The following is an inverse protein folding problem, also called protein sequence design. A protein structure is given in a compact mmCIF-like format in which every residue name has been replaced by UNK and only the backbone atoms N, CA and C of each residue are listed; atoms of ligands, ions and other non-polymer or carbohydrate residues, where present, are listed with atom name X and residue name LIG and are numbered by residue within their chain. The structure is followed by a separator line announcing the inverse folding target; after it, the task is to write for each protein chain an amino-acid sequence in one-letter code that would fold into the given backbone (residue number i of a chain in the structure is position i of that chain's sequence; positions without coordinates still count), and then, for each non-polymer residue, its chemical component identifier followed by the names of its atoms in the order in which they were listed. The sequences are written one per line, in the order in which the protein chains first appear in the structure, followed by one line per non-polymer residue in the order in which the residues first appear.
data_IF_856049360517
#
_entry.id   IF_856049360517
#
_cell.length_a   1.000
_cell.length_b   1.000
_cell.length_c   1.000
_cell.angle_alpha   90.00
_cell.angle_beta   90.00
_cell.angle_gamma   90.00
#
_symmetry.space_group_name_H-M   'P 1'
#
loop_
_entity.id
_entity.type
_entity.pdbx_description
1 polymer ?
#
# COMPACT_ATOMS: atom_id res chain seq x y z
N UNK A 1 80.88 -15.86 -47.95
CA UNK A 1 80.97 -16.06 -46.31
C UNK A 1 80.26 -15.29 -45.28
N UNK A 2 79.29 -16.23 -44.06
CA UNK A 2 79.14 -16.12 -42.81
C UNK A 2 77.78 -16.25 -43.04
N UNK A 3 77.10 -17.02 -42.69
CA UNK A 3 76.20 -17.04 -42.29
C UNK A 3 76.14 -16.12 -40.95
N UNK A 4 74.50 -16.26 -40.62
CA UNK A 4 73.87 -15.56 -39.57
C UNK A 4 72.43 -16.26 -39.49
N UNK A 5 72.09 -17.02 -38.60
CA UNK A 5 71.14 -17.57 -37.86
C UNK A 5 69.75 -16.74 -37.57
N UNK A 6 69.08 -17.22 -38.24
CA UNK A 6 67.90 -16.57 -37.49
C UNK A 6 67.16 -17.80 -36.52
N UNK A 7 66.89 -17.29 -34.97
CA UNK A 7 66.07 -18.15 -34.53
C UNK A 7 64.43 -18.08 -34.69
N UNK A 8 63.45 -18.67 -34.36
CA UNK A 8 62.60 -18.41 -34.39
C UNK A 8 61.65 -18.36 -32.99
N UNK A 9 61.05 -17.31 -32.48
CA UNK A 9 60.39 -16.77 -31.40
C UNK A 9 59.20 -17.63 -31.38
N UNK A 10 59.27 -18.12 -30.28
CA UNK A 10 57.65 -19.04 -30.06
C UNK A 10 56.91 -18.52 -29.44
N UNK A 11 55.96 -18.23 -29.62
CA UNK A 11 55.06 -17.24 -29.92
C UNK A 11 54.13 -18.12 -28.45
N UNK A 12 54.26 -18.39 -27.51
CA UNK A 12 53.35 -18.63 -26.55
C UNK A 12 51.84 -18.27 -26.03
N UNK A 13 51.10 -18.88 -26.94
CA UNK A 13 49.57 -18.26 -26.72
C UNK A 13 48.65 -18.60 -25.15
N UNK A 14 48.37 -17.80 -24.40
CA UNK A 14 47.95 -17.62 -23.25
C UNK A 14 46.62 -17.76 -23.28
N UNK A 15 45.69 -19.01 -23.39
CA UNK A 15 44.39 -19.02 -23.22
C UNK A 15 43.92 -18.83 -22.18
N UNK A 16 43.14 -17.74 -22.06
CA UNK A 16 42.63 -17.05 -20.71
C UNK A 16 41.38 -17.61 -20.82
N UNK A 17 41.27 -19.13 -19.94
CA UNK A 17 39.56 -19.56 -19.94
C UNK A 17 39.09 -18.78 -19.45
N UNK A 18 38.01 -18.33 -19.31
CA UNK A 18 37.51 -17.22 -18.39
C UNK A 18 36.28 -18.14 -18.26
N UNK A 19 36.32 -18.68 -16.96
CA UNK A 19 35.16 -19.14 -16.74
C UNK A 19 34.44 -18.13 -16.29
N UNK A 20 33.10 -18.06 -17.46
CA UNK A 20 31.82 -17.63 -16.88
C UNK A 20 30.95 -18.29 -15.41
N UNK A 21 31.28 -17.55 -14.34
CA UNK A 21 30.25 -17.69 -13.45
C UNK A 21 29.01 -17.03 -13.61
N UNK A 22 28.21 -17.96 -14.11
CA UNK A 22 27.04 -18.37 -13.82
C UNK A 22 26.21 -17.89 -13.19
N UNK A 23 26.46 -16.85 -12.29
CA UNK A 23 25.42 -16.61 -11.20
C UNK A 23 24.14 -17.35 -11.16
N UNK A 24 23.40 -18.11 -10.21
CA UNK A 24 22.40 -18.49 -10.61
C UNK A 24 21.17 -17.32 -9.75
N UNK A 25 20.37 -17.20 -11.02
CA UNK A 25 19.17 -15.60 -10.54
C UNK A 25 18.37 -16.73 -10.03
N UNK A 26 18.48 -16.06 -8.19
CA UNK A 26 17.66 -16.18 -7.48
C UNK A 26 16.45 -15.89 -8.10
N UNK A 27 15.84 -16.93 -9.22
CA UNK A 27 14.39 -15.79 -9.29
C UNK A 27 12.92 -15.71 -7.87
N UNK A 28 13.43 -14.34 -7.79
CA UNK A 28 12.29 -13.95 -7.05
C UNK A 28 11.18 -14.32 -7.32
N UNK A 29 10.93 -15.35 -6.00
CA UNK A 29 9.05 -15.57 -5.84
C UNK A 29 8.23 -14.06 -5.46
N UNK A 30 7.45 -14.43 -6.83
CA UNK A 30 6.63 -13.52 -6.65
C UNK A 30 5.41 -13.80 -5.67
N UNK A 31 5.28 -13.23 -4.51
CA UNK A 31 4.38 -13.47 -3.54
C UNK A 31 3.23 -12.78 -2.92
N UNK A 32 2.32 -13.10 -2.93
CA UNK A 32 0.88 -12.25 -2.13
C UNK A 32 0.10 -12.70 -1.57
N UNK A 33 -0.26 -11.51 -0.74
CA UNK A 33 -1.02 -11.42 0.83
C UNK A 33 -2.29 -11.83 0.51
N UNK A 34 -2.11 -13.42 0.98
CA UNK A 34 -3.31 -13.80 1.27
C UNK A 34 -4.23 -14.21 2.54
N UNK A 35 -5.85 -14.29 2.75
CA UNK A 35 -5.83 -14.39 4.34
C UNK A 35 -6.02 -15.77 4.83
N UNK A 36 -5.25 -15.64 6.00
CA UNK A 36 -5.39 -16.79 7.00
C UNK A 36 -6.85 -17.69 7.12
N UNK A 37 -7.88 -16.90 7.83
CA UNK A 37 -8.86 -17.10 7.92
C UNK A 37 -9.96 -16.10 7.48
N UNK A 38 -11.02 -16.68 6.88
CA UNK A 38 -12.27 -15.77 6.63
C UNK A 38 -12.42 -14.52 7.12
N UNK A 39 -12.19 -13.25 6.39
CA UNK A 39 -12.78 -12.00 6.64
C UNK A 39 -13.65 -11.36 6.41
N UNK A 40 -14.47 -10.88 7.35
CA UNK A 40 -16.09 -10.65 6.64
C UNK A 40 -15.73 -9.38 6.30
N UNK A 41 -17.10 -8.74 5.49
CA UNK A 41 -17.04 -6.80 5.49
C UNK A 41 -17.09 -6.65 6.23
N UNK A 42 -16.64 -5.57 6.45
CA UNK A 42 -15.97 -4.73 7.39
C UNK A 42 -15.01 -4.95 8.74
N UNK A 43 -14.65 -6.03 8.22
CA UNK A 43 -13.71 -6.07 9.36
C UNK A 43 -12.00 -5.64 8.73
N UNK A 44 -11.74 -5.28 9.86
CA UNK A 44 -10.05 -4.38 9.52
C UNK A 44 -9.27 -5.23 9.38
N UNK A 45 -7.88 -5.32 8.09
CA UNK A 45 -7.49 -6.77 7.98
C UNK A 45 -6.15 -5.96 8.38
N UNK A 46 -5.60 -7.14 9.08
CA UNK A 46 -4.59 -6.60 10.25
C UNK A 46 -3.16 -7.23 9.38
N UNK A 47 -2.26 -7.69 9.87
CA UNK A 47 -1.16 -7.88 9.44
C UNK A 47 -0.57 -9.88 9.96
N UNK A 48 -1.24 -10.13 10.86
CA UNK A 48 -1.44 -11.13 11.33
C UNK A 48 -2.28 -11.99 11.11
N UNK A 49 -3.55 -11.38 10.01
CA UNK A 49 -4.55 -12.35 9.43
C UNK A 49 -3.65 -12.75 7.58
N UNK A 50 -2.74 -12.55 7.41
CA UNK A 50 -2.14 -12.54 6.01
C UNK A 50 -1.06 -13.59 6.13
N UNK A 51 -1.32 -14.54 4.81
CA UNK A 51 -0.09 -15.20 4.83
C UNK A 51 0.56 -14.85 3.53
N UNK A 52 1.41 -15.09 3.29
CA UNK A 52 2.19 -14.63 1.78
C UNK A 52 2.52 -16.25 1.02
N UNK A 53 1.44 -16.18 0.14
CA UNK A 53 1.80 -17.03 -0.90
C UNK A 53 2.25 -17.50 -2.59
N UNK A 54 2.94 -18.10 -2.77
CA UNK A 54 3.51 -18.07 -3.96
C UNK A 54 2.08 -17.32 -5.36
N UNK A 55 2.48 -16.44 -6.21
CA UNK A 55 1.35 -15.55 -6.97
C UNK A 55 1.28 -16.84 -8.14
N UNK A 56 -0.23 -17.02 -8.24
CA UNK A 56 -0.32 -18.05 -9.43
C UNK A 56 -0.53 -17.75 -10.39
N UNK A 57 -0.76 -15.93 -11.07
CA UNK A 57 -0.71 -15.16 -12.21
C UNK A 57 1.19 -14.99 -11.77
N UNK A 58 1.97 -15.94 -12.39
CA UNK A 58 3.67 -15.52 -12.71
C UNK A 58 4.46 -14.53 -13.67
N UNK A 59 3.08 -13.69 -13.75
CA UNK A 59 3.65 -12.35 -14.60
C UNK A 59 3.01 -11.01 -13.69
N UNK A 60 2.80 -11.07 -12.67
CA UNK A 60 2.26 -10.39 -11.09
C UNK A 60 1.23 -9.39 -11.84
N UNK A 61 0.63 -9.99 -13.42
CA UNK A 61 -0.20 -8.75 -14.13
C UNK A 61 -1.84 -9.68 -13.52
N UNK A 62 -2.55 -9.03 -12.32
CA UNK A 62 -3.69 -9.58 -12.16
C UNK A 62 -4.77 -8.24 -11.15
N UNK A 63 -5.89 -8.29 -10.89
CA UNK A 63 -6.21 -7.24 -10.09
C UNK A 63 -6.12 -7.67 -8.86
N UNK A 64 -5.37 -8.24 -8.41
CA UNK A 64 -5.18 -8.38 -6.79
C UNK A 64 -3.90 -7.49 -6.86
N UNK A 65 -4.40 -7.20 -4.50
CA UNK A 65 -3.63 -6.87 -4.38
C UNK A 65 -2.00 -7.81 -4.35
N UNK A 66 -1.03 -7.54 -4.36
CA UNK A 66 1.00 -7.87 -4.25
C UNK A 66 1.68 -7.34 -3.63
N UNK A 67 1.21 -6.59 -2.29
CA UNK A 67 1.81 -5.81 -1.04
C UNK A 67 1.06 -5.44 -0.18
N UNK A 68 1.45 -6.38 0.68
CA UNK A 68 0.97 -5.77 2.49
C UNK A 68 0.49 -4.80 2.76
N UNK A 69 0.77 -3.71 2.23
CA UNK A 69 1.23 -2.46 2.45
C UNK A 69 0.01 -1.69 2.16
N UNK A 70 -0.50 -2.26 1.00
CA UNK A 70 -1.73 -1.80 0.42
C UNK A 70 -3.09 -2.19 1.27
N UNK A 71 -2.90 -3.43 2.36
CA UNK A 71 -4.31 -4.13 2.20
C UNK A 71 -4.38 -3.92 4.03
N UNK A 72 -3.17 -3.59 4.52
CA UNK A 72 -3.15 -3.36 6.09
C UNK A 72 -3.29 -2.46 6.61
N UNK A 73 -4.10 -2.49 7.70
CA UNK A 73 -5.56 -1.02 7.99
C UNK A 73 -6.57 -0.78 7.53
N UNK A 74 -7.02 -1.58 6.03
CA UNK A 74 -8.33 -1.04 5.33
C UNK A 74 -8.75 -2.21 5.68
N UNK A 75 -10.01 -1.85 5.24
CA UNK A 75 -11.28 -2.68 6.21
C UNK A 75 -11.88 -3.47 4.69
N UNK A 76 -12.06 -4.86 4.95
CA UNK A 76 -12.59 -5.65 3.91
C UNK A 76 -14.36 -4.93 3.68
N UNK A 77 -14.17 -5.16 1.92
CA UNK A 77 -15.75 -4.78 1.15
C UNK A 77 -16.39 -5.77 1.20
N UNK A 78 -15.29 -7.19 0.52
CA UNK A 78 -16.02 -8.14 0.03
C UNK A 78 -15.48 -9.64 1.36
N UNK A 79 -16.25 -11.03 1.59
CA UNK A 79 -15.94 -11.92 2.34
C UNK A 79 -14.67 -12.29 1.67
N UNK A 80 -13.62 -12.09 1.81
CA UNK A 80 -12.31 -12.63 2.03
C UNK A 80 -11.90 -14.20 2.67
N UNK A 81 -11.63 -14.80 1.47
CA UNK A 81 -11.26 -16.60 1.52
C UNK A 81 -9.92 -16.79 2.05
N UNK A 82 -9.90 -17.84 2.81
CA UNK A 82 -8.28 -17.91 3.12
C UNK A 82 -7.55 -18.76 2.39
N UNK A 83 -6.44 -18.48 1.72
CA UNK A 83 -5.67 -19.23 0.30
C UNK A 83 -6.13 -18.64 -0.80
N UNK A 84 -6.99 -17.59 -0.82
CA UNK A 84 -7.57 -16.59 -2.13
C UNK A 84 -6.89 -15.22 -2.53
N UNK A 85 -6.47 -15.07 -3.45
CA UNK A 85 -5.79 -13.71 -3.76
C UNK A 85 -6.79 -12.71 -3.85
N UNK A 86 -6.24 -11.65 -2.59
CA UNK A 86 -7.30 -10.47 -2.06
C UNK A 86 -7.31 -9.52 -3.60
N UNK A 87 -8.41 -9.05 -4.01
CA UNK A 87 -8.50 -8.20 -5.39
C UNK A 87 -8.67 -6.61 -4.98
N UNK A 88 -8.80 -5.90 -5.60
CA UNK A 88 -8.18 -4.60 -4.99
C UNK A 88 -9.83 -3.90 -4.67
N UNK A 89 -10.32 -4.47 -5.66
CA UNK A 89 -11.72 -4.14 -5.08
C UNK A 89 -12.70 -4.85 -4.03
N UNK A 90 -11.98 -5.46 -3.50
CA UNK A 90 -12.44 -6.37 -1.79
C UNK A 90 -11.99 -5.29 -0.73
N UNK A 91 -10.85 -4.40 -0.56
CA UNK A 91 -10.11 -3.71 0.15
C UNK A 91 -11.25 -2.19 -0.02
N UNK A 92 -10.88 -1.56 1.11
CA UNK A 92 -11.40 0.26 1.43
C UNK A 92 -10.77 1.04 1.99
N UNK A 93 -10.37 2.00 2.20
CA UNK A 93 -10.53 3.04 3.62
C UNK A 93 -11.20 2.50 4.41
N UNK A 94 -10.55 2.49 5.90
CA UNK A 94 -11.67 2.30 6.85
C UNK A 94 -12.50 3.43 6.73
N UNK A 95 -13.48 3.62 6.98
CA UNK A 95 -14.78 4.96 7.51
C UNK A 95 -13.95 4.55 9.12
N UNK A 96 -13.94 6.25 8.89
CA UNK A 96 -13.49 6.58 10.57
C UNK A 96 -14.75 7.46 11.06
N UNK A 97 -15.77 8.04 9.92
CA UNK A 97 -16.37 9.29 10.04
C UNK A 97 -17.93 8.49 9.50
N UNK A 98 -18.90 8.47 10.26
CA UNK A 98 -20.13 7.30 9.48
C UNK A 98 -21.48 8.84 9.51
N UNK A 99 -22.04 8.70 8.67
CA UNK A 99 -23.06 10.00 8.58
C UNK A 99 -23.92 10.01 10.11
N UNK A 100 -24.19 11.18 10.72
CA UNK A 100 -24.98 11.15 12.04
C UNK A 100 -24.43 10.75 12.72
N UNK A 101 -22.97 10.64 12.93
CA UNK A 101 -22.31 10.45 14.08
C UNK A 101 -22.10 12.09 14.49
N UNK A 102 -21.64 11.79 15.70
CA UNK A 102 -20.76 13.37 16.71
C UNK A 102 -19.60 13.34 16.01
N UNK A 103 -18.49 14.20 15.26
CA UNK A 103 -17.55 14.73 15.24
C UNK A 103 -16.66 15.55 15.74
N UNK A 104 -15.32 15.78 16.06
CA UNK A 104 -14.63 17.45 16.46
C UNK A 104 -14.27 17.79 15.10
N UNK A 105 -15.33 18.96 15.13
CA UNK A 105 -14.58 19.97 14.18
C UNK A 105 -13.47 20.69 14.61
N UNK A 106 -12.27 20.65 13.71
CA UNK A 106 -10.92 22.03 14.39
C UNK A 106 -10.60 22.94 12.97
N UNK A 107 -10.46 24.13 13.38
CA UNK A 107 -10.40 24.77 12.36
C UNK A 107 -8.96 25.27 12.76
N UNK A 108 -8.34 25.84 11.75
CA UNK A 108 -6.64 26.19 12.31
C UNK A 108 -6.55 26.99 10.89
N UNK A 109 -5.72 28.02 11.99
CA UNK A 109 -5.31 29.46 11.04
C UNK A 109 -3.94 30.07 11.99
N UNK A 110 -3.00 29.79 11.29
CA UNK A 110 -1.56 30.04 12.05
C UNK A 110 -1.78 29.01 13.14
N UNK A 111 -1.80 30.21 14.11
CA UNK A 111 -1.54 30.33 15.86
C UNK A 111 -2.47 29.69 16.49
N UNK A 112 -4.00 29.87 15.38
CA UNK A 112 -5.52 29.88 15.94
C UNK A 112 -5.72 28.67 15.93
N UNK A 113 -6.55 27.97 17.19
CA UNK A 113 -6.98 26.52 16.69
C UNK A 113 -8.22 26.34 17.60
N UNK A 114 -9.67 26.08 16.62
CA UNK A 114 -11.04 26.45 16.96
C UNK A 114 -11.01 24.72 17.02
N UNK A 115 -11.83 24.41 18.59
CA UNK A 115 -12.37 22.79 18.44
C UNK A 115 -14.36 23.39 18.80
N UNK A 116 -15.31 23.01 18.10
CA UNK A 116 -16.30 22.68 17.97
C UNK A 116 -17.24 21.29 17.70
N UNK A 117 -18.32 21.19 18.45
CA UNK A 117 -18.43 19.56 17.85
C UNK A 117 -19.76 19.92 16.71
N UNK A 118 -19.59 18.77 16.07
CA UNK A 118 -20.39 18.60 14.90
C UNK A 118 -21.18 17.54 14.79
N UNK A 119 -22.48 17.31 14.08
CA UNK A 119 -22.61 16.00 12.98
C UNK A 119 -22.65 15.92 11.61
N UNK A 120 -21.74 14.74 11.22
CA UNK A 120 -21.29 14.34 9.92
C UNK A 120 -22.43 14.19 9.36
N UNK A 121 -22.59 14.52 7.93
CA UNK A 121 -23.92 14.79 7.50
C UNK A 121 -23.30 13.24 6.15
N UNK A 122 -22.24 12.77 6.49
CA UNK A 122 -21.50 11.83 5.22
C UNK A 122 -20.54 10.80 5.58
N UNK A 123 -20.36 9.84 5.16
CA UNK A 123 -19.40 8.96 5.75
C UNK A 123 -18.15 9.41 5.27
N UNK A 124 -16.97 8.92 5.83
CA UNK A 124 -15.72 9.20 5.38
C UNK A 124 -14.98 8.58 6.22
N UNK A 125 -13.85 8.41 5.38
CA UNK A 125 -12.47 7.62 5.46
C UNK A 125 -11.45 8.32 5.44
N UNK A 126 -10.31 8.41 6.47
CA UNK A 126 -9.19 9.34 6.55
C UNK A 126 -8.68 9.81 4.71
N UNK A 127 -8.74 11.06 5.05
CA UNK A 127 -8.30 12.45 3.50
C UNK A 127 -9.65 12.48 3.28
N UNK A 128 -11.02 11.91 3.19
CA UNK A 128 -12.20 12.18 2.78
C UNK A 128 -12.49 13.48 2.74
N UNK A 129 -12.80 14.17 1.94
CA UNK A 129 -14.20 15.88 2.29
C UNK A 129 -15.10 15.60 2.76
N UNK A 130 -15.41 15.57 3.73
CA UNK A 130 -16.83 15.25 4.49
C UNK A 130 -17.69 16.93 4.71
N UNK A 131 -19.14 16.49 4.50
CA UNK A 131 -20.04 17.49 5.23
C UNK A 131 -20.45 17.26 6.07
N UNK A 132 -19.89 18.18 7.41
CA UNK A 132 -20.60 18.29 8.74
C UNK A 132 -21.76 19.92 8.90
N UNK A 133 -22.74 19.55 9.65
CA UNK A 133 -23.01 20.73 10.79
C UNK A 133 -22.65 20.58 11.97
N UNK A 134 -22.21 22.38 12.09
CA UNK A 134 -21.81 22.71 13.64
C UNK A 134 -23.31 22.65 14.33
N UNK A 135 -22.66 22.20 15.47
CA UNK A 135 -23.75 21.92 16.13
C UNK A 135 -24.67 22.91 17.00
N UNK A 136 -23.44 23.84 17.44
CA UNK A 136 -23.42 24.93 18.21
C UNK A 136 -23.89 26.03 17.21
N UNK A 137 -23.97 26.43 15.88
CA UNK A 137 -23.78 27.58 14.99
C UNK A 137 -25.32 27.06 13.73
N UNK A 138 -25.59 25.41 13.75
CA UNK A 138 -26.24 25.04 12.99
C UNK A 138 -25.93 25.17 11.34
N UNK A 139 -24.31 25.53 11.18
CA UNK A 139 -24.14 25.88 9.65
C UNK A 139 -22.85 24.44 9.44
N UNK A 140 -23.42 24.12 7.86
CA UNK A 140 -22.91 23.39 7.61
C UNK A 140 -21.41 23.80 6.71
N UNK A 141 -20.47 23.03 7.34
CA UNK A 141 -19.21 23.33 6.65
C UNK A 141 -18.28 21.93 5.86
N UNK A 142 -17.66 21.88 4.99
CA UNK A 142 -16.68 20.75 4.47
C UNK A 142 -15.08 20.53 5.08
N UNK A 143 -15.04 19.63 5.26
CA UNK A 143 -13.17 19.22 6.31
C UNK A 143 -13.31 18.16 5.51
N UNK A 144 -11.58 17.79 5.73
CA UNK A 144 -11.40 16.56 5.76
C UNK A 144 -11.06 16.05 7.40
N UNK A 145 -10.70 14.47 6.69
CA UNK A 145 -11.25 13.61 8.23
C UNK A 145 -9.95 13.09 8.37
N UNK A 146 -9.29 13.56 9.35
CA UNK A 146 -8.48 13.41 9.97
C UNK A 146 -7.86 11.59 11.08
N UNK A 147 -6.70 11.40 11.11
CA UNK A 147 -6.71 10.00 11.22
C UNK A 147 -7.08 9.55 12.94
N UNK A 148 -7.84 10.58 13.86
CA UNK A 148 -8.17 10.60 15.28
C UNK A 148 -9.30 10.64 14.82
N UNK A 149 -10.35 10.74 13.55
CA UNK A 149 -11.64 10.89 13.43
C UNK A 149 -12.49 12.46 13.66
N UNK A 150 -11.07 13.68 13.59
CA UNK A 150 -12.24 14.74 13.39
C UNK A 150 -11.37 15.11 12.37
N UNK A 151 -12.40 16.23 12.06
CA UNK A 151 -12.93 16.71 10.44
C UNK A 151 -12.05 18.40 10.83
N UNK A 152 -11.25 18.70 10.01
CA UNK A 152 -9.81 19.90 10.05
C UNK A 152 -11.31 20.36 8.71
N UNK A 153 -10.89 21.57 9.11
CA UNK A 153 -11.90 22.68 8.09
C UNK A 153 -10.59 23.68 8.14
N UNK A 154 -10.78 23.61 6.58
CA UNK A 154 -9.92 25.06 6.11
C UNK A 154 -10.90 26.54 6.16
N UNK A 155 -9.70 27.84 6.12
CA UNK A 155 -10.75 28.55 6.18
C UNK A 155 -10.47 28.84 4.28
N UNK A 156 -11.20 29.18 3.95
CA UNK A 156 -11.73 29.19 2.45
C UNK A 156 -11.02 31.01 2.16
#
# INVERSE_FOLDING_TARGET
MRLTQARPLLKAAIVALAAACAAPSLAQEDLIPTPKAVIYPGDLILDEMLVDVPNPARDGSGPFVNSRSLIVGKAARLTLLPGHAIPFSGVSNRKLVSNGAEVKLVFSEGDLIITTPGSALQDGSIGDIVKVRNDDSGVTVSGAVQPDGSVQVSGG
#
